data_IF_414058550337
#
_entry.id   IF_414058550337
#
_cell.length_a   1.000
_cell.length_b   1.000
_cell.length_c   1.000
_cell.angle_alpha   90.00
_cell.angle_beta   90.00
_cell.angle_gamma   90.00
#
_symmetry.space_group_name_H-M   'P 1'
#
loop_
_entity.id
_entity.type
_entity.pdbx_description
1 polymer ?
#
# COMPACT_ATOMS: atom_id res chain seq x y z
N UNK A 1 -18.87 -7.54 -11.86
CA UNK A 1 -18.17 -6.66 -10.54
C UNK A 1 -17.00 -6.93 -10.88
N UNK A 2 -16.24 -5.69 -10.26
CA UNK A 2 -14.18 -6.24 -9.91
C UNK A 2 -14.48 -6.62 -8.43
N UNK A 3 -13.71 -7.80 -7.87
CA UNK A 3 -13.48 -8.50 -6.62
C UNK A 3 -12.84 -7.86 -6.08
N UNK A 4 -11.39 -6.92 -6.47
CA UNK A 4 -10.64 -6.15 -5.69
C UNK A 4 -10.86 -4.82 -5.53
N UNK A 5 -10.35 -4.20 -4.95
CA UNK A 5 -10.37 -2.94 -4.87
C UNK A 5 -8.82 -2.20 -4.04
N UNK A 6 -8.28 -1.18 -4.95
CA UNK A 6 -7.60 -0.37 -4.62
C UNK A 6 -7.44 0.21 -3.25
N UNK A 7 -6.83 0.36 -2.20
CA UNK A 7 -6.24 1.30 -0.98
C UNK A 7 -5.57 2.12 -1.07
N UNK A 8 -4.78 2.27 -2.37
CA UNK A 8 -3.78 3.24 -2.22
C UNK A 8 -2.21 2.56 -2.47
N UNK A 9 -0.97 3.10 -2.49
CA UNK A 9 0.66 3.26 -1.68
C UNK A 9 0.47 2.70 -0.18
N UNK A 10 1.05 1.85 0.06
CA UNK A 10 1.69 1.19 1.45
C UNK A 10 2.41 2.62 1.65
N UNK A 11 2.41 2.68 3.03
CA UNK A 11 3.63 4.03 3.46
C UNK A 11 3.10 3.58 5.09
N UNK A 12 4.49 3.96 5.55
CA UNK A 12 4.55 3.67 7.19
C UNK A 12 4.07 5.03 7.56
N UNK A 13 3.52 5.32 8.57
CA UNK A 13 2.43 6.05 9.48
C UNK A 13 3.29 6.59 10.69
N UNK A 14 3.50 8.01 9.99
CA UNK A 14 4.52 8.48 11.22
C UNK A 14 3.97 9.05 12.89
N UNK A 15 4.36 8.57 13.32
CA UNK A 15 4.09 8.80 15.25
C UNK A 15 3.29 9.58 15.70
N UNK A 16 2.35 9.98 15.68
CA UNK A 16 0.70 10.92 16.02
C UNK A 16 1.16 11.50 17.06
N UNK A 17 2.41 10.85 17.92
CA UNK A 17 2.48 11.57 19.63
C UNK A 17 3.90 12.88 19.24
N UNK A 18 4.83 12.23 18.17
CA UNK A 18 6.11 12.87 18.13
C UNK A 18 6.13 13.86 17.08
N UNK A 19 5.33 13.44 15.65
CA UNK A 19 5.61 14.40 14.26
C UNK A 19 5.38 15.69 14.57
N UNK A 20 6.39 16.18 13.90
CA UNK A 20 5.60 17.47 12.79
C UNK A 20 4.28 17.53 12.23
N UNK A 21 3.65 19.04 12.26
CA UNK A 21 2.15 19.25 11.17
C UNK A 21 2.68 18.72 9.55
N UNK A 22 4.04 18.86 9.93
CA UNK A 22 4.67 18.96 7.97
C UNK A 22 4.44 17.41 7.21
N UNK A 23 5.42 16.89 8.67
CA UNK A 23 5.31 15.57 8.89
C UNK A 23 3.77 14.46 8.29
N UNK A 24 3.24 15.04 9.77
CA UNK A 24 1.91 14.80 9.20
C UNK A 24 1.27 14.82 7.94
N UNK A 25 1.17 15.95 7.81
CA UNK A 25 0.52 16.55 6.09
C UNK A 25 1.04 16.05 5.07
N UNK A 26 2.34 15.72 5.54
CA UNK A 26 2.83 14.97 4.09
C UNK A 26 2.47 13.48 4.00
N UNK A 27 2.50 12.82 5.38
CA UNK A 27 1.88 11.70 5.28
C UNK A 27 0.23 11.12 5.18
N UNK A 28 -0.72 12.29 5.03
CA UNK A 28 -1.86 12.82 4.84
C UNK A 28 -2.20 12.99 3.65
N UNK A 29 -1.70 13.80 2.81
CA UNK A 29 -1.57 14.24 1.49
C UNK A 29 -0.68 14.05 0.68
N UNK A 30 0.06 13.80 0.78
CA UNK A 30 1.68 13.62 -0.59
C UNK A 30 1.51 12.12 -0.99
N UNK A 31 1.81 11.70 -2.13
CA UNK A 31 1.93 10.65 -2.76
C UNK A 31 2.56 10.47 -3.41
N UNK A 32 3.39 9.38 -3.98
CA UNK A 32 4.27 9.43 -5.02
C UNK A 32 4.13 8.64 -5.86
N UNK A 33 3.71 9.69 -6.94
CA UNK A 33 2.89 9.33 -8.03
C UNK A 33 3.37 8.64 -9.25
N UNK A 34 5.28 8.56 -9.35
CA UNK A 34 5.76 8.52 -10.53
C UNK A 34 5.69 6.87 -10.28
N UNK A 35 5.82 6.30 -11.76
CA UNK A 35 5.97 5.02 -12.09
C UNK A 35 6.75 3.83 -11.90
N UNK A 36 6.53 2.88 -11.23
CA UNK A 36 7.65 2.24 -11.03
C UNK A 36 6.84 1.00 -9.71
N UNK A 37 8.42 -0.03 -9.45
CA UNK A 37 8.23 -0.97 -8.46
C UNK A 37 7.02 -0.14 -7.62
N UNK A 38 5.93 -0.01 -6.57
CA UNK A 38 4.70 -0.07 -5.56
C UNK A 38 4.49 -0.84 -4.70
N UNK A 39 4.22 -0.76 -3.59
CA UNK A 39 3.96 -1.41 -2.71
C UNK A 39 2.14 -0.96 -2.35
N UNK A 40 1.68 -1.88 -2.39
CA UNK A 40 -0.27 -1.35 -2.65
C UNK A 40 -0.65 -1.95 -1.99
N UNK A 41 -1.96 -1.17 -1.22
CA UNK A 41 -2.75 -2.03 -0.09
C UNK A 41 -4.31 -3.06 -1.32
N UNK A 42 -4.42 -4.06 -1.62
CA UNK A 42 -5.28 -4.12 -1.87
C UNK A 42 -6.62 -5.08 -1.05
N UNK A 43 -8.19 -4.43 -1.60
CA UNK A 43 -9.44 -5.36 -0.59
C UNK A 43 -9.90 -6.54 -1.47
N UNK A 44 -10.01 -7.72 -1.01
CA UNK A 44 -10.31 -8.67 -1.73
C UNK A 44 -11.87 -8.58 -1.20
N UNK A 45 -13.04 -8.34 -1.92
CA UNK A 45 -14.34 -7.85 -1.32
C UNK A 45 -14.70 -9.45 -0.93
N UNK A 46 -14.66 -10.30 -1.82
CA UNK A 46 -15.17 -11.84 -1.29
C UNK A 46 -15.24 -12.22 0.05
N UNK A 47 -13.81 -12.37 0.62
CA UNK A 47 -13.10 -12.70 1.46
C UNK A 47 -12.82 -11.75 2.91
N UNK A 48 -13.40 -10.73 2.69
CA UNK A 48 -12.96 -8.87 3.50
C UNK A 48 -11.37 -9.10 3.78
N UNK A 49 -10.31 -9.32 3.02
CA UNK A 49 -9.07 -9.40 3.23
C UNK A 49 -9.14 -8.39 2.69
N UNK A 50 -7.25 -7.81 3.39
CA UNK A 50 -6.79 -6.51 3.21
C UNK A 50 -5.49 -7.18 2.88
N UNK A 51 -4.21 -7.13 1.88
CA UNK A 51 -3.03 -7.70 1.47
C UNK A 51 -2.41 -6.75 0.85
N UNK A 52 -0.78 -6.56 0.43
CA UNK A 52 -0.14 -6.03 -0.15
C UNK A 52 0.29 -6.60 -1.00
N UNK A 53 0.24 -5.88 -2.68
CA UNK A 53 0.98 -6.35 -3.73
C UNK A 53 2.02 -5.75 -4.24
N UNK A 54 3.07 -6.00 -4.24
CA UNK A 54 4.49 -5.49 -4.58
C UNK A 54 3.64 -5.51 -6.54
N UNK A 55 3.72 -4.40 -7.13
CA UNK A 55 3.20 -3.97 -8.29
C UNK A 55 4.45 -2.76 -9.36
N UNK A 56 4.87 -3.73 -10.26
CA UNK A 56 5.46 -2.53 -11.57
C UNK A 56 4.41 -2.00 -11.86
N UNK A 57 3.71 -0.89 -12.07
CA UNK A 57 3.09 0.14 -12.58
C UNK A 57 3.42 0.69 -13.58
N UNK A 58 4.79 0.46 -14.43
CA UNK A 58 4.79 0.63 -15.88
C UNK A 58 4.26 -0.54 -16.39
N UNK A 59 5.01 -1.93 -16.35
CA UNK A 59 4.45 -3.19 -16.63
C UNK A 59 3.46 -4.31 -16.38
N UNK A 60 3.03 -3.69 -15.37
CA UNK A 60 1.40 -4.09 -14.90
C UNK A 60 1.91 -5.72 -14.29
N UNK A 61 3.04 -5.49 -13.76
CA UNK A 61 3.72 -7.17 -13.20
C UNK A 61 3.75 -7.32 -11.85
N UNK A 62 3.25 -8.29 -11.42
CA UNK A 62 2.80 -8.36 -9.60
C UNK A 62 4.15 -9.22 -9.43
N UNK A 63 4.60 -8.61 -8.15
CA UNK A 63 6.39 -9.46 -8.22
C UNK A 63 5.82 -10.40 -6.91
N UNK A 64 5.09 -9.94 -5.87
CA UNK A 64 4.55 -10.33 -4.70
C UNK A 64 3.46 -10.05 -4.34
N UNK A 65 2.65 -10.82 -3.43
CA UNK A 65 1.80 -10.86 -2.40
C UNK A 65 1.70 -11.22 -1.06
N UNK A 66 1.16 -10.26 0.14
CA UNK A 66 1.62 -10.74 1.54
C UNK A 66 0.43 -10.55 2.58
N UNK A 67 0.10 -10.35 3.49
CA UNK A 67 -0.79 -10.44 4.82
C UNK A 67 0.20 -9.03 4.99
N UNK A 68 -0.28 -7.69 5.59
CA UNK A 68 0.71 -7.16 6.29
C UNK A 68 0.78 -7.77 7.80
N UNK A 69 1.98 -7.64 8.10
CA UNK A 69 2.80 -7.97 8.87
C UNK A 69 3.12 -9.78 9.07
N UNK A 70 3.08 -10.19 7.76
CA UNK A 70 3.59 -11.57 7.34
C UNK A 70 4.43 -11.53 5.94
N UNK A 71 5.05 -10.50 6.28
CA UNK A 71 6.29 -10.27 5.05
C UNK A 71 7.56 -11.25 4.85
N UNK A 72 7.65 -12.39 5.73
CA UNK A 72 8.48 -13.35 6.24
C UNK A 72 8.17 -14.54 6.07
N UNK A 73 6.74 -14.91 5.75
CA UNK A 73 6.60 -16.20 5.90
C UNK A 73 6.60 -16.33 4.45
N UNK A 74 7.31 -17.92 4.54
CA UNK A 74 7.19 -18.82 3.41
C UNK A 74 6.44 -20.11 3.50
#
# INVERSE_FOLDING_TARGET
>A
MSEFTYGGEYRDMPDPDTCTDKEWAAYVHYRNGAPGLKKEWWYHGPSGTWFIAERDTITDKISRTYIAGQEEAK
#
